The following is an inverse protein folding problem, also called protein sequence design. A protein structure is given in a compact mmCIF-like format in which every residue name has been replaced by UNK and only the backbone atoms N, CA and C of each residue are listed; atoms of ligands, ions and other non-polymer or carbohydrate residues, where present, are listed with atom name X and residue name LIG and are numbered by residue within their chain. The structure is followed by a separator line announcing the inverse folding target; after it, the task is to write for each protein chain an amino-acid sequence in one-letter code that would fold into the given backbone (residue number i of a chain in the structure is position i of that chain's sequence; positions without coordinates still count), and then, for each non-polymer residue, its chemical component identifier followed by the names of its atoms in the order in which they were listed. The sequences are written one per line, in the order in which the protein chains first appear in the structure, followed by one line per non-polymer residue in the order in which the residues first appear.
data_IF_678369889388
#
_entry.id   IF_678369889388
#
_cell.length_a   1.000
_cell.length_b   1.000
_cell.length_c   1.000
_cell.angle_alpha   90.00
_cell.angle_beta   90.00
_cell.angle_gamma   90.00
#
_symmetry.space_group_name_H-M   'P 1'
#
loop_
_entity.id
_entity.type
_entity.pdbx_description
1 polymer ?
#
# COMPACT_ATOMS: atom_id res chain seq x y z
N UNK A 1 -14.53 11.34 1.94
CA UNK A 1 -15.00 9.88 1.61
C UNK A 1 -13.84 9.12 1.51
N UNK A 2 -13.45 8.15 1.83
CA UNK A 2 -11.97 7.43 1.51
C UNK A 2 -11.47 7.46 -0.01
N UNK A 3 -10.25 7.88 -0.23
CA UNK A 3 -9.39 8.43 -1.59
C UNK A 3 -9.45 6.96 -2.54
N UNK A 4 -9.26 6.10 -1.91
CA UNK A 4 -8.71 4.50 -2.35
C UNK A 4 -7.75 4.77 -3.35
N UNK A 5 -6.50 5.12 -3.03
CA UNK A 5 -5.17 5.23 -3.89
C UNK A 5 -5.16 4.28 -4.60
N UNK A 6 -4.42 4.09 -5.96
CA UNK A 6 -4.96 3.27 -7.01
C UNK A 6 -3.86 2.42 -6.72
N UNK A 7 -2.51 2.13 -6.11
CA UNK A 7 -1.51 1.78 -5.95
C UNK A 7 -0.95 1.78 -4.52
N UNK A 8 0.29 0.38 -4.45
CA UNK A 8 0.67 0.45 -3.18
C UNK A 8 2.21 1.48 -2.85
N UNK A 9 2.34 2.07 -1.78
CA UNK A 9 3.57 2.81 -1.59
C UNK A 9 4.82 2.28 -1.69
N UNK A 10 4.87 1.02 -1.41
CA UNK A 10 6.57 0.07 -1.26
C UNK A 10 6.73 -0.11 -3.23
N UNK A 11 5.86 -1.24 -2.91
CA UNK A 11 6.12 -1.47 -4.55
C UNK A 11 5.47 -0.92 -6.03
N UNK A 12 4.76 -0.01 -5.65
CA UNK A 12 4.26 0.48 -6.95
C UNK A 12 2.79 0.01 -7.78
N UNK A 13 2.75 -1.46 -7.21
CA UNK A 13 1.43 -2.45 -7.95
C UNK A 13 0.42 -1.74 -7.83
N UNK A 14 -0.63 -1.88 -8.51
CA UNK A 14 -1.46 -1.63 -8.74
C UNK A 14 -2.95 -2.11 -8.03
N UNK A 15 -3.56 -1.14 -7.14
CA UNK A 15 -4.40 -1.93 -6.25
C UNK A 15 -6.38 -0.63 -6.42
N UNK A 16 -6.78 -1.04 -7.66
CA UNK A 16 -8.01 -0.92 -7.73
C UNK A 16 -8.97 -0.57 -6.86
N UNK A 17 -10.12 0.39 -6.56
CA UNK A 17 -10.74 0.69 -5.63
C UNK A 17 -11.59 -0.50 -5.25
N UNK A 18 -11.58 -1.54 -5.63
CA UNK A 18 -12.55 -2.73 -5.37
C UNK A 18 -11.53 -4.24 -4.96
N UNK A 19 -10.29 -3.73 -5.22
CA UNK A 19 -9.47 -4.52 -4.71
C UNK A 19 -9.40 -5.22 -3.16
N UNK A 20 -9.47 -6.48 -2.70
CA UNK A 20 -10.05 -6.98 -1.80
C UNK A 20 -8.09 -7.43 -1.16
N UNK A 21 -6.80 -6.90 -1.89
CA UNK A 21 -5.75 -6.99 -1.34
C UNK A 21 -4.67 -5.79 -1.17
N UNK A 22 -5.61 -4.75 -1.14
CA UNK A 22 -5.41 -3.37 -0.59
C UNK A 22 -5.56 -3.33 1.11
N UNK A 23 -4.32 -2.68 1.52
CA UNK A 23 -4.12 -2.59 3.15
C UNK A 23 -4.21 -0.83 2.86
N UNK A 24 -4.53 -0.34 4.01
CA UNK A 24 -4.63 1.30 4.68
C UNK A 24 -4.43 1.30 6.23
N UNK A 25 -4.30 2.57 6.31
CA UNK A 25 -4.13 3.36 7.76
C UNK A 25 -5.13 4.25 7.98
N UNK A 26 -4.97 5.00 8.80
CA UNK A 26 -5.69 5.77 9.15
C UNK A 26 -5.80 7.24 8.21
N UNK A 27 -4.33 7.78 8.33
CA UNK A 27 -3.69 8.70 7.36
C UNK A 27 -4.03 8.15 5.71
N UNK A 28 -4.50 7.21 5.29
CA UNK A 28 -4.87 6.53 3.94
C UNK A 28 -3.57 6.18 3.20
N UNK A 29 -2.67 6.00 4.15
CA UNK A 29 -1.26 4.86 3.44
C UNK A 29 -1.41 3.98 2.66
N UNK A 30 -1.61 3.08 1.92
CA UNK A 30 -1.89 2.21 0.70
C UNK A 30 -0.81 1.29 0.38
N UNK A 31 -1.03 -0.10 0.86
CA UNK A 31 -0.12 -1.05 0.64
C UNK A 31 -0.69 -2.78 0.23
N UNK A 32 -0.16 -3.20 -0.50
CA UNK A 32 -0.47 -4.83 -1.34
C UNK A 32 -0.43 -5.17 0.16
N UNK A 33 -0.72 -6.58 -0.25
CA UNK A 33 -1.17 -7.68 1.35
C UNK A 33 0.47 -8.22 1.35
N UNK A 34 1.26 -8.38 0.11
CA UNK A 34 2.66 -8.85 0.20
C UNK A 34 3.49 -7.39 1.46
N UNK A 35 3.75 -6.49 0.38
CA UNK A 35 3.96 -5.19 1.73
C UNK A 35 3.18 -5.10 2.95
N UNK A 36 2.48 -5.00 2.88
CA UNK A 36 1.71 -4.92 4.25
C UNK A 36 2.25 -6.13 5.18
N UNK A 37 2.25 -7.58 5.11
CA UNK A 37 3.00 -8.64 5.56
C UNK A 37 4.01 -8.38 5.68
N UNK A 38 4.87 -7.82 5.03
CA UNK A 38 6.62 -7.65 5.37
C UNK A 38 7.04 -6.62 6.30
N UNK A 39 5.86 -5.52 6.36
CA UNK A 39 5.39 -4.18 7.36
C UNK A 39 5.11 -4.91 8.29
N UNK A 40 4.78 -6.02 9.14
CA UNK A 40 4.05 -6.75 9.94
C UNK A 40 2.67 -5.94 10.52
N UNK A 41 2.44 -5.62 9.33
CA UNK A 41 0.44 -4.58 9.42
C UNK A 41 1.26 -3.48 9.81
N UNK A 42 1.99 -3.11 10.13
CA UNK A 42 2.67 -1.44 10.75
C UNK A 42 2.98 -0.82 9.78
N UNK A 43 2.14 0.53 9.80
CA UNK A 43 2.84 1.64 8.49
C UNK A 43 3.90 2.14 8.88
N UNK A 44 5.38 2.40 8.02
CA UNK A 44 6.51 2.92 7.89
C UNK A 44 6.31 4.21 8.32
N UNK A 45 5.06 4.82 7.46
CA UNK A 45 4.70 6.16 7.57
C UNK A 45 4.34 6.64 8.35
N UNK A 46 3.71 6.35 9.39
CA UNK A 46 2.61 6.95 10.59
C UNK A 46 3.02 5.84 11.79
N UNK A 47 3.05 4.70 11.52
CA UNK A 47 3.68 3.80 12.87
C UNK A 47 2.04 3.31 12.84
N UNK A 48 0.89 3.81 12.53
CA UNK A 48 -0.46 3.26 13.06
C UNK A 48 -0.34 1.75 12.65
N UNK A 49 -1.87 1.23 12.94
CA UNK A 49 -1.85 -0.53 12.25
C UNK A 49 -2.13 -0.44 10.56
N UNK A 50 -1.95 -1.28 10.01
CA UNK A 50 -2.48 -1.74 8.49
C UNK A 50 -3.33 -2.66 8.76
N UNK A 51 -4.83 -2.29 8.23
CA UNK A 51 -5.87 -2.75 8.04
C UNK A 51 -6.28 -3.36 6.82
N UNK A 52 -7.11 -4.24 6.18
CA UNK A 52 -7.72 -4.31 5.03
C UNK A 52 -8.23 -3.15 4.63
N UNK A 53 -8.20 -2.42 3.75
CA UNK A 53 -8.87 -1.64 2.99
C UNK A 53 -10.16 -2.35 2.31
N UNK A 54 -11.43 -1.29 3.36
CA UNK A 54 -12.85 -2.19 2.46
C UNK A 54 -13.00 -1.75 0.80
N UNK A 55 -13.80 -2.65 0.47
CA UNK A 55 -13.52 -2.30 -1.20
C UNK A 55 -14.52 -1.50 -1.48
N UNK A 56 -14.92 -0.78 -2.45
CA UNK A 56 -15.97 -0.10 -2.75
C UNK A 56 -16.69 -0.79 -3.89
N UNK A 57 -17.99 -1.12 -3.34
CA UNK A 57 -18.42 -2.09 -4.40
C UNK A 57 -18.93 -1.51 -5.92
N UNK A 58 -19.33 -2.19 -6.96
CA UNK A 58 -18.77 -2.16 -8.19
C UNK A 58 -20.01 -1.16 -8.62
N UNK A 59 -21.19 -0.97 -8.31
CA UNK A 59 -22.44 0.16 -8.86
C UNK A 59 -22.07 1.35 -7.92
N UNK A 60 -21.24 1.46 -7.05
CA UNK A 60 -20.39 2.52 -6.25
C UNK A 60 -19.29 3.24 -7.06
N UNK A 61 -18.47 2.42 -7.39
CA UNK A 61 -17.18 2.78 -7.97
C UNK A 61 -17.69 3.42 -9.37
N UNK A 62 -18.47 3.19 -10.07
CA UNK A 62 -19.28 3.47 -11.22
C UNK A 62 -19.85 5.38 -11.29
N UNK A 63 -20.42 5.50 -10.19
CA UNK A 63 -20.40 6.42 -9.48
C UNK A 63 -19.78 7.89 -8.62
N UNK A 64 -18.46 6.72 -8.12
CA UNK A 64 -17.63 7.33 -6.92
C UNK A 64 -16.68 6.66 -6.85
N UNK A 65 -15.41 7.11 -8.37
CA UNK A 65 -14.67 6.49 -8.67
C UNK A 65 -12.92 6.74 -7.35
N UNK A 66 -12.57 5.35 -7.53
CA UNK A 66 -10.98 5.57 -6.91
C UNK A 66 -10.54 7.23 -6.97
N UNK A 67 -9.24 7.31 -6.39
CA UNK A 67 -8.80 8.37 -6.68
C UNK A 67 -7.88 7.69 -7.56
N UNK A 68 -7.31 8.63 -8.34
CA UNK A 68 -5.80 8.49 -9.42
C UNK A 68 -4.55 9.16 -8.80
N UNK A 69 -4.70 9.40 -7.93
CA UNK A 69 -3.33 10.04 -7.30
C UNK A 69 -2.99 8.63 -6.50
N UNK A 70 -1.84 8.50 -7.26
CA UNK A 70 -0.36 7.57 -7.31
C UNK A 70 0.34 8.10 -6.24
N UNK A 71 0.70 7.32 -5.31
CA UNK A 71 2.48 7.70 -4.57
C UNK A 71 3.12 6.54 -4.02
N UNK A 72 3.93 6.59 -4.21
CA UNK A 72 5.41 5.87 -4.33
C UNK A 72 6.29 6.19 -3.47
N UNK A 73 6.59 5.49 -2.18
CA UNK A 73 7.65 6.11 -0.87
C UNK A 73 8.34 4.54 -0.85
N UNK A 74 8.96 4.10 -1.38
CA UNK A 74 9.81 3.09 -0.88
C UNK A 74 10.93 2.83 0.23
N UNK A 75 11.06 4.21 0.18
CA UNK A 75 12.58 4.46 1.35
C UNK A 75 12.05 4.05 2.47
N UNK A 76 10.38 4.01 3.01
CA UNK A 76 9.59 3.97 4.29
C UNK A 76 9.88 2.52 4.69
N UNK A 77 9.41 1.54 3.38
CA UNK A 77 9.44 0.14 2.71
C UNK A 77 11.05 -0.99 3.41
N UNK A 78 11.94 0.41 2.90
CA UNK A 78 13.37 -0.27 3.04
C UNK A 78 13.73 -1.13 4.26
N UNK A 79 13.16 -0.76 5.31
CA UNK A 79 13.36 -1.65 6.86
C UNK A 79 13.46 -3.36 6.80
N UNK A 80 13.03 -4.15 5.49
CA UNK A 80 13.23 -5.12 5.35
C UNK A 80 13.60 -5.77 3.68
N UNK A 81 13.56 -4.78 2.74
CA UNK A 81 14.47 -5.49 1.69
C UNK A 81 15.48 -5.52 2.02
N UNK A 82 16.35 -6.32 2.71
CA UNK A 82 18.02 -6.76 2.35
C UNK A 82 17.64 -7.70 0.82
N UNK A 83 17.91 -6.58 -0.03
CA UNK A 83 18.67 -7.08 -1.13
C UNK A 83 19.71 -8.33 -0.98
N UNK A 84 19.44 -9.26 -1.87
CA UNK A 84 20.68 -10.24 -1.99
C UNK A 84 22.01 -9.56 -1.89
N UNK A 85 22.74 -10.06 -0.75
CA UNK A 85 23.32 -9.67 -0.48
C UNK A 85 25.04 -10.35 -1.90
N UNK A 86 25.55 -9.67 -2.16
CA UNK A 86 26.84 -9.13 -3.72
C UNK A 86 27.01 -8.15 -3.88
N UNK A 87 28.01 -7.36 -2.42
CA UNK A 87 29.29 -6.61 -3.50
C UNK A 87 30.18 -6.21 -1.78
N UNK A 88 30.92 -6.68 -1.33
CA UNK A 88 31.77 -6.44 0.34
C UNK A 88 32.96 -6.18 -1.24
N UNK A 89 33.55 -5.35 -1.20
CA UNK A 89 35.24 -5.32 -1.39
C UNK A 89 35.87 -6.00 -1.09
N UNK A 90 37.20 -6.88 -1.64
CA UNK A 90 38.35 -6.77 -0.92
C UNK A 90 39.52 -6.54 -2.01
#
# INVERSE_FOLDING_TARGET
MLQLRPNCECCDCDLPGDSGDAFICSFECTFCRGCASHLQHRCPNCGGLLLARPPRSPAKLARFPASSERVYKPAGCAGQITSGNEDRPA
#
